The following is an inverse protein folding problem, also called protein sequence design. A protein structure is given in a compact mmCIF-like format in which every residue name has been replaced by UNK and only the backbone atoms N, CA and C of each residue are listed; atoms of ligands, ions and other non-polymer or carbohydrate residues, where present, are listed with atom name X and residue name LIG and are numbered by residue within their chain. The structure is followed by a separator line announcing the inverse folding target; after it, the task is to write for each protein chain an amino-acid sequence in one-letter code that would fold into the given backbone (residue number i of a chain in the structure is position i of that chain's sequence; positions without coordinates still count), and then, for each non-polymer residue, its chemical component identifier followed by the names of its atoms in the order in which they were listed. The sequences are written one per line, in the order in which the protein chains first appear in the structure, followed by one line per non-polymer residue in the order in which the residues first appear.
data_IF_357133250908
#
_entry.id   IF_357133250908
#
_cell.length_a   1.000
_cell.length_b   1.000
_cell.length_c   1.000
_cell.angle_alpha   90.00
_cell.angle_beta   90.00
_cell.angle_gamma   90.00
#
_symmetry.space_group_name_H-M   'P 1'
#
loop_
_entity.id
_entity.type
_entity.pdbx_description
1 polymer ?
#
# COMPACT_ATOMS: atom_id res chain seq x y z
N UNK A 1 18.59 18.69 -17.33
CA UNK A 1 17.74 17.80 -18.05
C UNK A 1 18.24 16.22 -17.60
N UNK A 2 19.38 15.59 -17.69
CA UNK A 2 19.80 14.59 -17.25
C UNK A 2 19.52 13.95 -16.20
N UNK A 3 19.54 14.65 -14.95
CA UNK A 3 19.00 14.19 -13.18
C UNK A 3 17.59 14.32 -13.27
N UNK A 4 16.71 15.08 -14.10
CA UNK A 4 15.42 15.24 -13.93
C UNK A 4 14.55 13.76 -14.60
N UNK A 5 15.25 13.62 -15.55
CA UNK A 5 15.08 12.50 -16.23
C UNK A 5 14.80 10.63 -15.27
N UNK A 6 16.51 10.82 -14.74
CA UNK A 6 17.00 10.07 -13.62
C UNK A 6 15.76 9.99 -12.58
N UNK A 7 15.53 11.47 -12.06
CA UNK A 7 13.99 11.41 -11.06
C UNK A 7 13.01 10.82 -11.45
N UNK A 8 12.72 10.62 -12.84
CA UNK A 8 11.45 10.10 -12.98
C UNK A 8 11.82 8.78 -13.03
N UNK A 9 13.01 8.30 -13.49
CA UNK A 9 12.87 6.69 -14.06
C UNK A 9 12.12 5.67 -12.88
N UNK A 10 12.20 5.39 -11.50
CA UNK A 10 11.79 4.87 -10.30
C UNK A 10 10.09 5.28 -10.65
N UNK A 11 9.28 6.49 -11.24
CA UNK A 11 8.31 6.57 -11.28
C UNK A 11 7.84 6.04 -12.35
N UNK A 12 8.35 5.99 -13.65
CA UNK A 12 7.78 5.63 -14.74
C UNK A 12 8.61 3.97 -15.06
N UNK A 13 9.22 2.92 -14.57
CA UNK A 13 9.68 2.05 -14.32
C UNK A 13 8.26 1.14 -13.11
N UNK A 14 8.01 1.73 -12.26
CA UNK A 14 6.99 1.37 -11.25
C UNK A 14 5.60 1.04 -12.71
N UNK A 15 5.31 2.44 -13.34
CA UNK A 15 3.71 2.74 -13.99
C UNK A 15 4.07 1.60 -15.36
N UNK A 16 5.25 1.73 -15.68
CA UNK A 16 5.57 0.73 -16.96
C UNK A 16 4.86 -0.53 -16.41
N UNK A 17 5.86 -0.85 -15.20
CA UNK A 17 5.61 -2.68 -15.39
C UNK A 17 4.31 -3.09 -14.32
N UNK A 18 3.76 -1.87 -13.57
CA UNK A 18 2.60 -2.49 -12.86
C UNK A 18 1.35 -1.84 -13.78
N UNK A 19 1.02 -0.76 -14.56
CA UNK A 19 0.48 -0.28 -15.96
C UNK A 19 0.24 -1.15 -17.00
N UNK A 20 1.56 -0.53 -17.62
CA UNK A 20 1.31 -1.08 -19.23
C UNK A 20 2.04 -2.79 -19.39
N UNK A 21 2.75 -3.32 -18.29
CA UNK A 21 2.99 -4.69 -18.39
C UNK A 21 1.75 -5.62 -17.48
N UNK A 22 0.71 -4.71 -17.09
CA UNK A 22 -0.17 -5.26 -16.41
C UNK A 22 0.31 -6.68 -15.20
N UNK A 23 1.10 -6.64 -15.11
CA UNK A 23 2.22 -7.61 -13.98
C UNK A 23 2.07 -7.74 -12.74
N UNK A 24 1.38 -8.78 -11.75
CA UNK A 24 1.24 -9.28 -10.56
C UNK A 24 2.03 -8.08 -9.68
N UNK A 25 1.76 -7.33 -8.80
CA UNK A 25 3.01 -6.56 -8.05
C UNK A 25 3.81 -7.51 -7.30
N UNK A 26 3.30 -8.47 -6.98
CA UNK A 26 4.26 -9.58 -6.22
C UNK A 26 5.75 -9.78 -7.31
N UNK A 27 5.52 -9.70 -8.41
CA UNK A 27 6.44 -10.04 -9.34
C UNK A 27 7.23 -8.12 -9.85
N UNK A 28 6.35 -7.21 -9.98
CA UNK A 28 6.49 -5.86 -10.50
C UNK A 28 7.12 -5.41 -9.56
N UNK A 29 6.82 -5.59 -7.97
CA UNK A 29 7.81 -4.69 -7.20
C UNK A 29 9.32 -5.31 -6.81
N UNK A 30 10.03 -6.16 -7.23
CA UNK A 30 11.31 -6.73 -6.57
C UNK A 30 12.21 -5.97 -7.65
N UNK A 31 11.46 -6.14 -9.26
CA UNK A 31 11.89 -5.98 -10.35
C UNK A 31 12.14 -4.87 -10.48
N UNK A 32 11.24 -3.66 -10.10
CA UNK A 32 11.17 -1.97 -10.20
C UNK A 32 12.35 -2.04 -8.97
N UNK A 33 12.50 -2.80 -7.98
CA UNK A 33 13.06 -2.18 -6.86
C UNK A 33 14.95 -2.53 -7.86
N UNK A 34 14.86 -3.26 -8.20
CA UNK A 34 16.34 -3.45 -8.91
C UNK A 34 16.71 -2.28 -9.72
N UNK A 35 15.21 -2.05 -10.67
CA UNK A 35 16.06 -0.83 -11.65
C UNK A 35 16.11 0.08 -10.95
N UNK A 36 15.18 0.61 -9.80
CA UNK A 36 15.85 1.83 -8.94
C UNK A 36 17.13 1.72 -8.41
N UNK A 37 17.27 0.48 -8.24
CA UNK A 37 19.08 0.30 -7.59
C UNK A 37 20.22 0.81 -8.48
N UNK A 38 19.24 -0.24 -9.62
CA UNK A 38 20.48 0.49 -10.98
C UNK A 38 20.50 1.69 -10.96
N UNK A 39 19.29 2.60 -11.33
CA UNK A 39 19.98 3.68 -11.29
C UNK A 39 20.34 4.97 -10.79
N UNK A 40 19.78 4.49 -9.28
CA UNK A 40 20.52 4.99 -8.00
C UNK A 40 22.37 4.96 -8.10
N UNK A 41 22.80 3.86 -8.19
CA UNK A 41 24.70 3.68 -8.30
C UNK A 41 24.82 4.30 -9.84
N UNK A 42 23.81 3.77 -10.65
CA UNK A 42 24.76 4.29 -12.29
C UNK A 42 24.02 5.78 -12.75
N UNK A 43 23.46 6.14 -12.21
CA UNK A 43 22.84 7.74 -12.68
C UNK A 43 22.88 9.02 -11.31
N UNK A 44 23.08 8.67 -9.82
CA UNK A 44 23.47 8.99 -9.11
C UNK A 44 24.78 9.24 -8.21
N UNK A 45 25.52 7.84 -8.84
CA UNK A 45 26.77 7.57 -8.12
C UNK A 45 26.61 7.28 -6.53
N UNK A 46 25.45 6.90 -6.31
CA UNK A 46 25.17 6.88 -4.94
C UNK A 46 26.08 5.34 -4.24
N UNK A 47 26.47 6.12 -3.25
CA UNK A 47 27.67 4.71 -2.18
C UNK A 47 26.83 3.80 -1.71
N UNK A 48 27.02 2.32 -2.36
CA UNK A 48 26.73 1.42 -2.22
C UNK A 48 26.06 0.94 -0.57
N UNK A 49 26.78 1.42 0.40
CA UNK A 49 26.49 1.35 1.48
C UNK A 49 25.49 2.11 1.84
N UNK A 50 25.03 3.60 1.21
CA UNK A 50 23.45 4.48 1.52
C UNK A 50 22.24 3.27 1.16
N UNK A 51 22.55 3.09 -0.11
CA UNK A 51 21.66 2.08 -0.85
C UNK A 51 20.99 0.90 0.12
N UNK A 52 22.23 -0.01 0.23
CA UNK A 52 22.25 -0.89 1.49
C UNK A 52 21.41 -0.67 2.79
N UNK A 53 21.80 0.80 3.18
CA UNK A 53 21.29 1.26 4.22
C UNK A 53 19.51 1.48 4.31
N UNK A 54 19.34 1.85 2.90
CA UNK A 54 17.98 2.57 2.41
C UNK A 54 17.35 1.35 2.38
N UNK A 55 17.55 -0.03 1.77
CA UNK A 55 17.02 -1.26 1.27
C UNK A 55 16.90 -1.66 2.70
N UNK A 56 17.61 -1.78 3.73
CA UNK A 56 17.38 -2.34 4.85
C UNK A 56 15.96 -1.72 5.53
N UNK A 57 15.87 -0.37 5.47
CA UNK A 57 15.09 0.78 5.73
C UNK A 57 13.50 0.00 5.33
N UNK A 58 13.73 0.06 4.23
CA UNK A 58 12.56 -0.33 3.39
C UNK A 58 12.18 -1.79 4.03
N UNK A 59 12.67 -2.72 4.51
CA UNK A 59 12.47 -3.87 4.59
C UNK A 59 11.82 -3.89 5.86
N UNK A 60 12.55 -3.14 6.93
CA UNK A 60 12.15 -2.87 8.26
C UNK A 60 10.60 -2.29 7.95
N UNK A 61 10.43 -0.85 7.26
CA UNK A 61 8.63 -0.83 7.31
C UNK A 61 7.45 -1.64 6.62
N UNK A 62 8.04 -2.19 5.85
CA UNK A 62 7.41 -3.41 5.24
C UNK A 62 7.04 -4.41 6.22
N UNK A 63 7.95 -4.32 7.12
CA UNK A 63 7.61 -5.50 8.42
C UNK A 63 6.96 -4.68 9.67
N UNK A 64 6.66 -3.39 8.79
CA UNK A 64 6.12 -2.38 10.41
C UNK A 64 4.30 -2.66 9.62
N UNK A 65 4.23 -2.54 8.44
CA UNK A 65 2.90 -3.21 7.78
C UNK A 65 2.53 -4.18 7.87
N UNK A 66 3.32 -5.62 7.97
CA UNK A 66 3.09 -6.45 7.79
C UNK A 66 2.34 -7.07 9.43
N UNK A 67 3.12 -6.45 10.86
CA UNK A 67 2.64 -6.11 11.96
C UNK A 67 1.29 -5.52 12.16
N UNK A 68 0.81 -4.26 11.26
CA UNK A 68 -0.43 -3.57 11.61
C UNK A 68 -1.46 -5.01 10.65
N UNK A 69 -1.73 -5.51 9.26
CA UNK A 69 -2.12 -6.17 8.77
C UNK A 69 -1.82 -7.11 9.18
N UNK A 70 -1.41 -8.06 9.86
CA UNK A 70 -1.22 -9.71 10.25
C UNK A 70 -2.84 -9.64 11.47
N UNK A 71 -3.12 -8.46 12.51
CA UNK A 71 -3.81 -8.60 13.46
C UNK A 71 -5.55 -7.99 13.28
N UNK A 72 -5.22 -7.33 11.57
CA UNK A 72 -6.34 -6.62 11.28
C UNK A 72 -7.11 -7.52 10.05
N UNK A 73 -6.05 -8.86 9.62
CA UNK A 73 -6.62 -9.72 9.12
C UNK A 73 -7.29 -10.84 9.94
N UNK A 74 -6.38 -11.10 11.26
CA UNK A 74 -7.11 -11.98 11.99
C UNK A 74 -8.68 -11.94 12.36
N UNK A 75 -8.48 -10.14 13.12
CA UNK A 75 -9.75 -9.64 13.42
C UNK A 75 -10.94 -9.62 12.64
N UNK A 76 -10.29 -9.31 11.17
CA UNK A 76 -11.64 -9.74 9.93
C UNK A 76 -11.85 -11.14 9.41
N UNK A 77 -11.36 -12.11 9.74
CA UNK A 77 -11.24 -13.55 9.41
C UNK A 77 -12.17 -13.82 10.79
N UNK A 78 -11.91 -13.16 11.76
CA UNK A 78 -12.64 -13.55 13.05
C UNK A 78 -13.97 -13.16 12.99
N UNK A 79 -14.24 -11.93 12.79
CA UNK A 79 -15.67 -11.10 12.91
C UNK A 79 -16.61 -11.90 11.71
N UNK A 80 -15.63 -12.18 10.33
CA UNK A 80 -16.28 -13.49 9.18
C UNK A 80 -17.17 -14.27 9.64
N UNK A 81 -16.26 -15.55 10.77
CA UNK A 81 -16.40 -16.40 11.03
C UNK A 81 -17.91 -16.99 12.04
N UNK A 82 -17.66 -15.71 12.94
CA UNK A 82 -18.27 -15.76 14.27
C UNK A 82 -20.18 -14.60 13.48
N UNK A 83 -20.15 -14.13 12.30
CA UNK A 83 -21.10 -13.77 11.31
C UNK A 83 -20.95 -12.22 11.92
N UNK A 84 -20.20 -11.74 13.26
CA UNK A 84 -20.52 -10.05 13.13
C UNK A 84 -20.37 -8.77 12.09
N UNK A 85 -19.85 -9.53 11.12
CA UNK A 85 -19.78 -8.52 10.12
C UNK A 85 -21.22 -8.18 9.58
N UNK A 86 -22.28 -9.06 10.05
CA UNK A 86 -23.78 -9.65 8.84
C UNK A 86 -24.75 -8.66 10.66
N UNK A 87 -24.33 -8.43 11.96
CA UNK A 87 -24.59 -7.84 12.82
C UNK A 87 -24.55 -6.34 12.14
N UNK A 88 -22.92 -6.01 12.11
CA UNK A 88 -22.69 -4.67 11.95
C UNK A 88 -23.43 -4.00 10.73
N UNK A 89 -23.82 -4.89 9.40
CA UNK A 89 -24.36 -4.22 8.58
C UNK A 89 -26.02 -4.16 9.14
N UNK A 90 -26.42 -5.00 9.81
CA UNK A 90 -28.18 -5.14 10.27
C UNK A 90 -28.07 -3.56 10.95
N UNK A 91 -27.52 -3.31 11.42
CA UNK A 91 -27.26 -1.78 12.23
C UNK A 91 -27.27 -1.04 11.43
N UNK A 92 -26.27 -0.71 11.05
CA UNK A 92 -26.55 0.19 9.81
C UNK A 92 -27.77 0.00 8.84
N UNK A 93 -28.14 -0.97 8.61
CA UNK A 93 -29.56 -1.01 8.00
C UNK A 93 -30.85 -0.50 8.68
N UNK A 94 -30.66 -0.55 9.86
CA UNK A 94 -31.92 -0.51 11.09
C UNK A 94 -31.96 1.43 11.07
N UNK A 95 -30.89 1.97 10.83
CA UNK A 95 -30.80 3.75 11.22
C UNK A 95 -31.24 3.94 9.64
N UNK A 96 -30.57 3.42 8.52
CA UNK A 96 -31.40 3.54 7.30
C UNK A 96 -30.80 2.97 6.21
N UNK A 97 -32.05 2.45 5.73
CA UNK A 97 -31.95 1.58 4.29
C UNK A 97 -31.38 2.07 3.17
N UNK A 98 -31.07 3.49 2.83
CA UNK A 98 -30.36 3.92 1.90
C UNK A 98 -28.99 3.86 2.13
N UNK A 99 -28.44 3.14 0.91
CA UNK A 99 -26.37 3.27 0.77
C UNK A 99 -25.95 4.38 0.63
N UNK A 100 -26.77 5.05 0.39
CA UNK A 100 -26.14 6.79 0.20
C UNK A 100 -25.57 7.22 1.86
N UNK A 101 -26.87 6.74 2.51
CA UNK A 101 -26.58 7.55 3.82
C UNK A 101 -25.81 6.51 4.78
N UNK A 102 -25.49 5.51 4.63
CA UNK A 102 -24.91 4.66 5.20
C UNK A 102 -23.28 4.46 4.43
N UNK A 103 -22.73 5.49 3.58
CA UNK A 103 -21.45 5.81 2.82
C UNK A 103 -21.45 7.04 3.85
N UNK A 104 -22.44 7.94 3.74
CA UNK A 104 -22.15 9.29 4.76
C UNK A 104 -21.38 8.96 6.08
N UNK A 105 -22.29 8.05 6.80
CA UNK A 105 -22.08 7.43 7.89
C UNK A 105 -20.87 7.44 8.01
N UNK A 106 -20.29 6.16 6.75
CA UNK A 106 -18.66 5.44 7.19
C UNK A 106 -17.99 6.58 7.01
N UNK A 107 -18.41 7.39 6.19
CA UNK A 107 -17.23 8.35 5.46
C UNK A 107 -16.53 9.47 6.51
N UNK A 108 -18.06 9.79 7.24
CA UNK A 108 -17.72 10.98 8.81
C UNK A 108 -17.11 9.92 9.43
N UNK A 109 -17.63 8.53 10.19
CA UNK A 109 -17.03 7.77 11.13
C UNK A 109 -15.30 7.85 10.96
N UNK A 110 -15.49 7.45 9.43
CA UNK A 110 -13.43 7.24 9.10
C UNK A 110 -12.49 8.73 9.10
N UNK A 111 -13.53 9.93 8.75
CA UNK A 111 -13.18 11.03 8.51
C UNK A 111 -12.81 11.33 10.11
N UNK A 112 -13.72 11.00 11.28
CA UNK A 112 -13.75 11.95 11.97
C UNK A 112 -12.42 10.99 12.94
N UNK A 113 -12.21 9.41 12.77
CA UNK A 113 -11.12 8.42 12.98
C UNK A 113 -9.93 9.00 13.09
N UNK A 114 -9.06 9.52 11.79
CA UNK A 114 -7.88 10.56 10.84
C UNK A 114 -7.63 11.52 10.99
N UNK A 115 -8.74 12.08 11.78
CA UNK A 115 -8.41 13.32 12.72
C UNK A 115 -7.97 13.16 14.11
#
# INVERSE_FOLDING_TARGET
MMLTIAALAPLLAVFALLVLCRWPATRAMPLAYVVVVAAGIAAWEMDPIVVMAASLRGGMIALTVLWIILPALALLYTLRETGGMAVIRTGFHDISPDARVQALIVAWLFGSFME
#
